data_IF_713834433503
#
_entry.id   IF_713834433503
#
_cell.length_a   1.000
_cell.length_b   1.000
_cell.length_c   1.000
_cell.angle_alpha   90.00
_cell.angle_beta   90.00
_cell.angle_gamma   90.00
#
_symmetry.space_group_name_H-M   'P 1'
#
loop_
_entity.id
_entity.type
_entity.pdbx_description
1 polymer ?
#
# COMPACT_ATOMS: atom_id res chain seq x y z
N UNK A 1 9.34 12.55 -20.86
CA UNK A 1 8.35 13.56 -20.26
C UNK A 1 7.71 12.37 -19.19
N UNK A 2 7.55 10.91 -19.66
CA UNK A 2 7.40 9.98 -18.53
C UNK A 2 8.20 9.95 -16.73
N UNK A 3 9.16 10.07 -17.25
CA UNK A 3 9.77 10.00 -15.95
C UNK A 3 9.51 11.12 -15.22
N UNK A 4 9.20 12.01 -15.60
CA UNK A 4 9.02 13.32 -14.41
C UNK A 4 7.85 13.46 -14.08
N UNK A 5 6.69 12.81 -14.83
CA UNK A 5 5.27 12.29 -14.09
C UNK A 5 5.27 11.80 -12.77
N UNK A 6 5.84 10.21 -13.55
CA UNK A 6 5.60 9.20 -12.38
C UNK A 6 6.57 9.71 -10.65
N UNK A 7 7.57 10.25 -10.99
CA UNK A 7 8.33 11.17 -9.89
C UNK A 7 7.50 12.24 -9.11
N UNK A 8 6.76 12.82 -9.76
CA UNK A 8 5.98 13.46 -9.62
C UNK A 8 4.85 13.21 -8.58
N UNK A 9 3.86 12.00 -8.83
CA UNK A 9 3.35 11.49 -8.47
C UNK A 9 3.85 10.59 -7.08
N UNK A 10 4.96 9.84 -7.52
CA UNK A 10 5.33 9.46 -6.02
C UNK A 10 5.67 10.85 -4.87
N UNK A 11 6.39 11.43 -5.06
CA UNK A 11 6.41 12.83 -4.34
C UNK A 11 4.99 13.34 -3.50
N UNK A 12 4.14 13.47 -4.45
CA UNK A 12 2.74 13.96 -3.68
C UNK A 12 2.45 12.32 -2.93
N UNK A 13 2.59 11.43 -3.36
CA UNK A 13 2.07 10.23 -2.63
C UNK A 13 2.63 9.81 -1.42
N UNK A 14 4.19 10.30 -1.15
CA UNK A 14 4.96 10.41 -0.40
C UNK A 14 4.50 11.90 0.77
N UNK A 15 3.99 12.56 0.16
CA UNK A 15 3.88 13.95 1.01
C UNK A 15 2.32 13.69 1.79
N UNK A 16 1.84 12.66 0.78
CA UNK A 16 0.60 12.42 1.53
C UNK A 16 0.69 11.24 2.86
N UNK A 17 0.80 10.37 2.44
CA UNK A 17 0.99 9.32 3.27
C UNK A 17 1.95 9.96 4.66
N UNK A 18 3.27 10.41 4.47
CA UNK A 18 3.56 11.23 5.67
C UNK A 18 3.27 12.78 6.16
N UNK A 19 2.86 13.22 5.92
CA UNK A 19 2.00 14.79 6.44
C UNK A 19 1.27 14.17 7.51
N UNK A 20 1.72 14.95 8.93
CA UNK A 20 0.67 14.94 10.16
C UNK A 20 -0.40 16.09 9.94
N UNK A 21 -0.29 17.23 9.05
CA UNK A 21 -1.08 18.16 9.46
C UNK A 21 -1.55 18.84 7.58
N UNK A 22 -2.87 19.60 7.92
CA UNK A 22 -3.02 20.70 6.31
C UNK A 22 -2.50 21.45 6.24
N UNK A 23 -1.21 22.53 6.82
CA UNK A 23 -1.02 23.32 6.41
C UNK A 23 0.49 23.04 6.03
N UNK A 24 1.22 21.96 6.70
CA UNK A 24 2.79 21.49 6.02
C UNK A 24 2.39 20.43 4.79
N UNK A 25 1.15 20.42 4.65
CA UNK A 25 0.79 19.89 2.81
C UNK A 25 1.08 20.81 2.05
N UNK A 26 0.71 22.07 2.26
CA UNK A 26 0.06 22.90 0.94
C UNK A 26 1.38 23.56 0.59
N UNK A 27 2.53 23.69 1.86
CA UNK A 27 3.58 24.14 1.53
C UNK A 27 4.37 22.67 0.95
N UNK A 28 4.29 21.73 1.28
CA UNK A 28 5.25 20.88 0.80
C UNK A 28 4.50 20.60 -0.63
N UNK A 29 3.57 20.98 -1.42
CA UNK A 29 3.29 20.66 -2.68
C UNK A 29 3.59 21.89 -3.63
N UNK A 30 3.41 23.09 -2.90
CA UNK A 30 3.99 24.11 -3.34
C UNK A 30 5.61 23.79 -3.97
N UNK A 31 6.35 23.37 -3.31
CA UNK A 31 8.33 23.01 -3.31
C UNK A 31 8.02 22.36 -4.23
N UNK A 32 7.28 21.09 -4.39
CA UNK A 32 7.14 20.04 -5.43
C UNK A 32 6.85 20.41 -6.77
N UNK A 33 6.18 21.96 -7.04
CA UNK A 33 5.82 22.17 -8.12
C UNK A 33 6.88 23.70 -8.55
N UNK A 34 7.59 24.49 -8.08
CA UNK A 34 8.32 25.27 -7.89
C UNK A 34 9.05 24.98 -9.55
N UNK A 35 9.17 23.96 -10.19
CA UNK A 35 9.79 23.35 -11.40
C UNK A 35 8.98 23.44 -12.69
N UNK A 36 7.62 23.59 -11.90
CA UNK A 36 6.59 23.04 -12.97
C UNK A 36 5.94 22.14 -12.79
N UNK A 37 5.03 21.52 -12.96
CA UNK A 37 3.79 20.51 -13.05
C UNK A 37 4.09 19.88 -14.56
N UNK A 38 3.94 18.37 -14.84
CA UNK A 38 3.67 17.43 -15.64
C UNK A 38 2.47 18.30 -16.52
N UNK A 39 2.22 18.14 -17.87
CA UNK A 39 0.75 18.12 -18.03
C UNK A 39 0.16 17.54 -17.63
N UNK A 40 -0.15 16.28 -17.13
CA UNK A 40 -0.81 15.36 -16.28
C UNK A 40 -1.38 16.19 -15.11
N UNK A 41 -0.19 16.26 -14.62
CA UNK A 41 -0.38 17.03 -13.20
C UNK A 41 -1.01 18.57 -13.12
N UNK A 42 -1.02 19.35 -14.09
CA UNK A 42 -1.43 20.94 -14.22
C UNK A 42 -2.59 21.39 -13.36
N UNK A 43 -3.58 20.67 -13.78
CA UNK A 43 -4.94 20.80 -13.07
C UNK A 43 -5.41 20.66 -11.22
N UNK A 44 -4.07 19.38 -11.28
CA UNK A 44 -4.22 18.56 -10.02
C UNK A 44 -3.36 20.12 -9.27
N UNK A 45 -2.52 20.47 -9.75
CA UNK A 45 -1.30 21.49 -9.12
C UNK A 45 -2.42 23.13 -9.19
N UNK A 46 -2.69 23.44 -10.52
CA UNK A 46 -3.82 24.30 -10.27
C UNK A 46 -4.58 24.10 -9.31
N UNK A 47 -6.01 23.54 -8.84
CA UNK A 47 -6.37 23.25 -8.17
C UNK A 47 -6.53 23.34 -6.84
N UNK A 48 -5.14 22.71 -6.23
CA UNK A 48 -4.57 22.41 -4.92
C UNK A 48 -4.27 23.60 -4.28
N UNK A 49 -2.95 23.89 -5.60
CA UNK A 49 -2.17 25.40 -5.00
C UNK A 49 -3.24 26.71 -5.16
N UNK A 50 -4.09 27.35 -5.50
CA UNK A 50 -5.34 27.80 -5.59
C UNK A 50 -5.21 28.45 -4.10
N UNK A 51 -5.20 30.31 -4.24
CA UNK A 51 -5.78 30.78 -3.14
C UNK A 51 -7.39 30.53 -2.71
N UNK A 52 -7.59 29.83 -3.61
CA UNK A 52 -9.57 30.38 -2.84
C UNK A 52 -9.74 28.63 -2.43
N UNK A 53 -8.70 27.71 -2.75
CA UNK A 53 -9.09 26.57 -2.09
C UNK A 53 -8.36 26.32 -0.44
N UNK A 54 -8.01 27.66 0.13
CA UNK A 54 -7.40 27.69 1.38
C UNK A 54 -8.14 28.06 2.79
N UNK A 55 -9.64 27.90 2.82
CA UNK A 55 -10.62 27.23 3.85
C UNK A 55 -10.21 26.23 4.24
N UNK A 56 -10.16 25.08 4.00
CA UNK A 56 -9.48 23.74 3.95
C UNK A 56 -8.89 23.30 3.62
N UNK A 57 -7.22 22.36 3.46
CA UNK A 57 -7.27 21.60 2.37
C UNK A 57 -7.26 20.45 3.25
N UNK A 58 -8.15 19.38 2.48
CA UNK A 58 -8.86 18.10 3.11
C UNK A 58 -7.84 17.20 2.66
N UNK A 59 -6.54 16.45 3.34
CA UNK A 59 -5.81 15.45 3.01
C UNK A 59 -6.23 14.10 2.04
N UNK A 60 -7.85 14.08 2.53
CA UNK A 60 -8.80 13.02 1.60
C UNK A 60 -9.23 13.27 0.06
N UNK A 61 -9.35 14.36 -0.09
CA UNK A 61 -9.85 14.95 -1.20
C UNK A 61 -8.49 15.49 -2.24
N UNK A 62 -7.71 15.82 -1.57
CA UNK A 62 -6.33 15.56 -2.49
C UNK A 62 -5.63 14.00 -2.52
N UNK A 63 -6.02 13.18 -1.52
CA UNK A 63 -5.90 11.81 -2.11
C UNK A 63 -6.98 10.92 -3.15
N UNK A 64 -8.21 11.69 -2.98
CA UNK A 64 -9.10 11.04 -3.93
C UNK A 64 -8.84 11.92 -5.74
N UNK A 65 -8.23 13.41 -5.52
CA UNK A 65 -7.65 13.40 -7.00
C UNK A 65 -6.54 12.97 -7.54
N UNK A 66 -5.36 12.22 -6.45
CA UNK A 66 -4.44 11.58 -6.99
C UNK A 66 -4.99 10.05 -7.26
N UNK A 67 -5.68 9.20 -6.62
CA UNK A 67 -6.39 8.30 -6.67
C UNK A 67 -6.76 8.03 -8.49
N UNK A 68 -7.78 9.02 -9.00
CA UNK A 68 -8.00 9.52 -10.32
C UNK A 68 -6.92 9.63 -10.93
N UNK A 69 -5.98 10.51 -10.98
CA UNK A 69 -4.95 10.79 -11.35
C UNK A 69 -4.27 9.30 -12.41
N UNK A 70 -3.95 8.38 -11.37
CA UNK A 70 -3.17 7.12 -11.05
C UNK A 70 -3.72 6.51 -12.09
N UNK A 71 -5.68 6.22 -11.80
CA UNK A 71 -6.58 5.32 -12.23
C UNK A 71 -6.75 5.44 -14.12
N UNK A 72 -5.95 7.00 -14.18
CA UNK A 72 -6.56 7.43 -15.61
C UNK A 72 -5.20 7.19 -16.50
N UNK A 73 -3.70 6.80 -15.54
CA UNK A 73 -2.67 6.74 -16.38
C UNK A 73 -2.44 5.60 -15.59
N UNK A 74 -2.79 4.25 -16.05
CA UNK A 74 -2.38 2.97 -15.47
C UNK A 74 -1.01 2.83 -15.93
N UNK A 75 -0.27 3.05 -17.11
CA UNK A 75 1.22 3.42 -17.62
C UNK A 75 2.44 3.39 -16.74
N UNK A 76 1.98 4.34 -15.44
CA UNK A 76 2.77 4.40 -14.58
C UNK A 76 3.41 3.95 -13.72
N UNK A 77 2.53 2.27 -13.59
CA UNK A 77 2.99 1.41 -12.50
C UNK A 77 2.93 1.67 -11.04
N UNK A 78 1.28 2.10 -10.66
CA UNK A 78 0.77 2.16 -9.65
C UNK A 78 -0.10 1.54 -8.92
N UNK A 79 0.31 0.74 -7.65
CA UNK A 79 -0.82 0.65 -7.18
C UNK A 79 -0.72 1.19 -5.25
N UNK A 80 -2.29 1.10 -5.40
CA UNK A 80 -2.97 1.98 -4.03
C UNK A 80 -3.52 1.24 -3.14
N UNK A 81 -3.16 1.27 -2.09
CA UNK A 81 -3.91 0.30 -0.91
C UNK A 81 -4.31 1.27 0.27
N UNK A 82 -5.51 1.11 0.39
CA UNK A 82 -5.99 1.67 1.15
C UNK A 82 -6.23 1.37 2.70
N UNK A 83 -5.19 1.50 4.12
CA UNK A 83 -4.66 1.19 4.95
C UNK A 83 -6.05 0.50 5.43
N UNK A 84 -7.20 1.84 5.77
CA UNK A 84 -8.14 2.04 6.52
C UNK A 84 -9.09 0.51 6.44
N UNK A 85 -9.04 0.19 4.88
CA UNK A 85 -9.40 -1.08 4.57
C UNK A 85 -9.46 -2.70 5.17
N UNK A 86 -8.23 -2.67 5.83
CA UNK A 86 -7.55 -3.52 6.00
C UNK A 86 -7.40 -3.96 7.98
N UNK A 87 -8.81 -4.31 8.17
CA UNK A 87 -8.99 -4.87 9.69
C UNK A 87 -8.51 -6.27 10.05
N UNK A 88 -8.19 -7.30 9.74
CA UNK A 88 -8.09 -8.38 9.48
C UNK A 88 -7.07 -9.20 8.47
N UNK A 89 -6.54 -10.42 8.55
CA UNK A 89 -5.68 -11.33 7.44
C UNK A 89 -6.87 -11.53 6.26
N UNK A 90 -8.34 -11.44 6.29
CA UNK A 90 -9.02 -11.44 5.21
C UNK A 90 -9.39 -9.82 4.35
N UNK A 91 -9.39 -8.95 5.29
CA UNK A 91 -9.59 -7.42 4.68
C UNK A 91 -8.36 -7.35 4.00
N UNK A 92 -7.12 -7.95 4.62
CA UNK A 92 -5.79 -7.67 3.45
C UNK A 92 -5.84 -8.39 2.35
N UNK A 93 -6.04 -9.20 2.19
CA UNK A 93 -6.19 -10.14 1.12
C UNK A 93 -7.34 -9.22 0.05
N UNK A 94 -8.67 -9.00 0.91
CA UNK A 94 -9.34 -8.33 -0.05
C UNK A 94 -8.84 -7.03 -1.06
N UNK A 95 -8.11 -6.60 -0.14
CA UNK A 95 -8.00 -5.32 -0.68
C UNK A 95 -6.18 -5.56 -2.07
N UNK A 96 -5.82 -6.07 -1.26
CA UNK A 96 -4.68 -6.54 -2.21
C UNK A 96 -5.44 -7.10 -3.60
N UNK A 97 -6.35 -8.13 -4.00
CA UNK A 97 -7.06 -8.36 -4.82
C UNK A 97 -7.77 -7.43 -5.48
N UNK A 98 -8.26 -6.38 -4.64
CA UNK A 98 -8.83 -5.36 -5.51
C UNK A 98 -7.89 -4.11 -5.91
N UNK A 99 -6.97 -4.20 -5.43
CA UNK A 99 -5.73 -3.26 -5.91
C UNK A 99 -5.09 -4.02 -7.11
N UNK A 100 -4.39 -5.13 -7.23
CA UNK A 100 -3.81 -5.79 -8.15
C UNK A 100 -4.58 -6.92 -8.78
N UNK A 101 -5.52 -7.70 -8.64
CA UNK A 101 -6.15 -8.62 -9.18
C UNK A 101 -7.63 -8.63 -9.62
N UNK A 102 -8.08 -7.06 -10.02
CA UNK A 102 -9.14 -6.76 -10.89
C UNK A 102 -9.80 -7.11 -12.16
N UNK A 103 -8.59 -7.62 -12.74
CA UNK A 103 -8.56 -7.84 -14.38
C UNK A 103 -8.57 -9.63 -14.23
N UNK A 104 -8.24 -10.75 -12.85
CA UNK A 104 -8.32 -11.95 -12.61
C UNK A 104 -9.70 -12.23 -12.45
N UNK A 105 -9.94 -13.48 -13.02
CA UNK A 105 -10.91 -14.08 -12.34
C UNK A 105 -11.10 -15.26 -11.55
N UNK A 106 -9.51 -15.20 -10.44
CA UNK A 106 -9.15 -15.74 -9.67
C UNK A 106 -8.61 -14.85 -8.57
N UNK A 107 -8.86 -15.03 -7.14
CA UNK A 107 -8.26 -14.29 -6.07
C UNK A 107 -7.16 -15.10 -5.06
N UNK A 108 -5.82 -14.59 -5.17
CA UNK A 108 -5.11 -14.91 -4.15
C UNK A 108 -5.36 -14.63 -2.33
N UNK A 109 -4.86 -15.61 -1.89
CA UNK A 109 -5.14 -15.99 -0.29
C UNK A 109 -4.45 -16.91 0.44
N UNK A 110 -2.91 -16.38 0.71
CA UNK A 110 -2.54 -16.63 1.02
C UNK A 110 -0.54 -15.85 1.30
N UNK A 111 0.18 -16.11 1.93
CA UNK A 111 1.42 -15.24 2.20
C UNK A 111 2.47 -15.67 0.84
N UNK A 112 2.52 -17.05 0.23
CA UNK A 112 2.76 -17.20 -1.08
C UNK A 112 2.23 -16.49 -2.08
N UNK A 113 0.88 -16.37 -2.43
CA UNK A 113 0.70 -15.95 -3.29
C UNK A 113 0.47 -14.05 -3.76
N UNK A 114 0.70 -14.25 -2.42
CA UNK A 114 0.80 -12.33 -2.15
C UNK A 114 2.68 -12.28 -2.53
N UNK A 115 3.27 -13.59 -2.19
CA UNK A 115 5.13 -12.82 -2.46
C UNK A 115 5.05 -13.24 -4.22
N UNK A 116 4.42 -14.44 -4.97
CA UNK A 116 4.26 -14.43 -5.74
C UNK A 116 3.63 -13.26 -6.89
N UNK A 117 2.46 -12.84 -6.74
CA UNK A 117 2.47 -11.81 -7.03
C UNK A 117 3.15 -10.60 -7.14
N UNK A 118 4.37 -10.64 -6.00
CA UNK A 118 5.60 -9.57 -6.27
C UNK A 118 6.59 -9.49 -7.03
N UNK A 119 6.30 -10.74 -7.76
CA UNK A 119 7.30 -11.15 -8.27
C UNK A 119 6.71 -10.98 -10.37
N UNK A 120 5.45 -10.48 -10.15
CA UNK A 120 5.06 -10.27 -11.21
C UNK A 120 4.46 -11.37 -12.24
N UNK A 121 3.85 -11.50 -13.44
CA UNK A 121 3.25 -12.84 -14.41
C UNK A 121 1.85 -12.58 -14.45
N UNK A 122 1.46 -12.23 -13.10
CA UNK A 122 0.04 -12.12 -13.40
C UNK A 122 -0.69 -10.63 -12.77
N UNK A 123 -2.16 -10.10 -12.72
CA UNK A 123 -2.69 -9.16 -11.80
C UNK A 123 -2.26 -7.81 -13.29
N UNK A 124 -2.62 -6.56 -12.70
CA UNK A 124 -2.87 -5.21 -13.34
C UNK A 124 -1.32 -5.06 -13.53
N UNK A 125 -0.81 -5.12 -12.54
CA UNK A 125 1.05 -4.58 -13.43
C UNK A 125 2.26 -6.14 -13.26
N UNK A 126 1.52 -7.21 -14.49
CA UNK A 126 2.22 -8.28 -14.59
C UNK A 126 3.96 -7.96 -15.40
N UNK A 127 3.25 -7.33 -15.98
CA UNK A 127 4.14 -6.97 -17.42
C UNK A 127 5.31 -4.91 -16.99
N UNK A 128 4.79 -5.31 -15.48
CA UNK A 128 5.44 -3.58 -15.19
C UNK A 128 7.08 -4.16 -15.19
N UNK A 129 8.19 -3.36 -15.61
CA UNK A 129 9.30 -3.61 -15.36
C UNK A 129 9.86 -3.23 -13.29
N UNK A 130 8.98 -1.92 -13.60
CA UNK A 130 9.21 -2.15 -12.00
C UNK A 130 8.04 -1.06 -11.50
N UNK A 131 7.44 -1.58 -10.17
CA UNK A 131 5.88 -0.71 -10.01
C UNK A 131 6.16 0.13 -8.43
N UNK A 132 5.50 0.79 -8.37
CA UNK A 132 4.87 1.74 -6.99
C UNK A 132 3.86 1.16 -6.00
N UNK A 133 3.95 0.79 -5.05
CA UNK A 133 2.99 0.36 -4.35
C UNK A 133 3.14 1.56 -3.35
N UNK A 134 1.63 2.35 -3.31
CA UNK A 134 1.20 3.41 -2.37
C UNK A 134 0.57 2.89 -1.32
N UNK A 135 0.52 2.96 0.41
CA UNK A 135 -0.07 2.04 1.18
C UNK A 135 -0.44 3.48 1.71
N UNK A 136 -1.80 3.60 1.98
CA UNK A 136 -1.74 4.94 3.14
C UNK A 136 -2.46 4.80 3.90
N UNK A 137 -2.36 4.87 5.51
CA UNK A 137 -3.29 4.74 6.76
C UNK A 137 -2.18 3.24 7.31
N UNK A 138 -1.45 3.13 6.76
CA UNK A 138 -0.28 2.06 7.24
C UNK A 138 0.05 2.00 8.89
N UNK A 139 -0.17 3.02 9.79
CA UNK A 139 -0.29 2.49 11.11
C UNK A 139 -1.22 1.83 11.27
N UNK A 140 -2.30 2.17 10.86
CA UNK A 140 -3.76 1.58 11.26
C UNK A 140 -3.64 -0.45 10.55
N UNK A 141 -3.37 -0.43 9.77
CA UNK A 141 -3.17 -1.80 9.09
C UNK A 141 -1.67 -2.45 10.12
N UNK A 142 -1.13 -2.05 10.35
CA UNK A 142 0.49 -2.39 11.40
C UNK A 142 -0.85 -3.04 12.48
N UNK A 143 -1.28 -1.92 13.07
CA UNK A 143 -2.04 -2.30 14.13
C UNK A 143 -3.11 -3.24 13.93
N UNK A 144 -3.67 -3.35 13.19
CA UNK A 144 -4.98 -4.72 12.60
C UNK A 144 -4.37 -5.86 12.33
N UNK A 145 -2.93 -6.03 11.89
CA UNK A 145 -2.43 -6.71 11.35
C UNK A 145 -1.07 -7.58 12.63
N UNK A 146 -1.19 -6.80 13.46
CA UNK A 146 -0.31 -7.06 14.56
C UNK A 146 -0.33 -8.61 15.60
N UNK A 147 0.17 -8.32 16.57
CA UNK A 147 0.15 -9.68 17.32
C UNK A 147 -1.41 -10.29 17.46
N UNK A 148 -2.41 -9.76 17.59
CA UNK A 148 -3.45 -10.26 18.06
C UNK A 148 -4.68 -11.18 17.01
N UNK A 149 -4.13 -11.27 16.04
CA UNK A 149 -4.58 -11.54 14.42
C UNK A 149 -3.83 -12.89 14.09
N UNK A 150 -2.52 -12.47 14.56
CA UNK A 150 -1.41 -13.35 14.63
C UNK A 150 -1.14 -14.35 15.08
N UNK A 151 -1.69 -14.39 16.09
CA UNK A 151 -1.93 -15.27 17.46
C UNK A 151 -3.03 -16.06 16.96
N UNK A 152 -4.25 -15.19 16.54
CA UNK A 152 -5.24 -16.70 16.18
C UNK A 152 -4.94 -17.15 14.36
N UNK A 153 -4.22 -16.40 13.70
CA UNK A 153 -3.83 -17.17 12.60
C UNK A 153 -2.90 -18.22 13.15
N UNK A 154 -2.27 -18.35 13.62
CA UNK A 154 -1.18 -19.57 14.22
C UNK A 154 -2.19 -20.71 15.17
N UNK A 155 -2.96 -20.12 15.87
CA UNK A 155 -3.85 -21.13 16.35
C UNK A 155 -4.84 -21.73 15.31
N UNK A 156 -5.24 -21.12 14.52
CA UNK A 156 -5.97 -21.67 13.38
C UNK A 156 -5.34 -22.84 12.32
N UNK A 157 -3.84 -22.67 12.25
CA UNK A 157 -3.10 -23.24 11.87
C UNK A 157 -2.59 -24.46 13.06
N UNK A 158 -2.67 -24.79 13.64
CA UNK A 158 -2.91 -25.68 15.06
C UNK A 158 -4.12 -26.31 15.49
N UNK A 159 -5.27 -26.16 14.39
CA UNK A 159 -5.93 -26.77 14.68
C UNK A 159 -6.47 -28.51 14.12
N UNK A 160 -7.13 -29.04 14.63
CA UNK A 160 -7.05 -30.60 14.84
C UNK A 160 -7.72 -30.53 13.46
N UNK A 161 -6.40 -32.13 12.49
CA UNK A 161 -6.77 -31.93 11.19
C UNK A 161 -6.37 -31.06 10.39
N UNK A 162 -5.27 -29.94 10.82
CA UNK A 162 -4.94 -29.13 10.18
C UNK A 162 -3.59 -29.89 9.33
N UNK A 163 -3.50 -29.83 7.91
CA UNK A 163 -2.21 -30.39 6.80
C UNK A 163 -0.89 -29.56 7.38
N UNK A 164 -1.16 -28.48 8.29
CA UNK A 164 0.37 -27.68 8.33
C UNK A 164 1.21 -28.38 9.69
N UNK A 165 2.48 -28.03 9.61
CA UNK A 165 3.38 -28.89 10.69
C UNK A 165 3.24 -27.95 11.75
N UNK A 166 2.90 -28.39 12.82
CA UNK A 166 2.72 -28.57 13.58
C UNK A 166 3.78 -28.24 14.84
N UNK A 167 4.53 -28.41 14.71
CA UNK A 167 6.11 -28.14 15.48
C UNK A 167 6.42 -26.73 14.82
N UNK A 168 6.42 -27.06 13.41
CA UNK A 168 6.86 -25.06 13.47
C UNK A 168 5.90 -24.04 13.61
N UNK A 169 4.68 -24.12 13.32
CA UNK A 169 3.24 -23.14 13.99
C UNK A 169 3.60 -23.23 15.82
N UNK A 170 4.17 -24.20 16.17
CA UNK A 170 3.55 -24.49 18.04
C UNK A 170 4.70 -23.56 18.35
N UNK A 171 6.29 -23.64 18.15
CA UNK A 171 7.09 -22.53 18.07
C UNK A 171 7.03 -20.94 17.63
N UNK A 172 6.14 -20.66 16.16
CA UNK A 172 6.05 -19.36 15.54
C UNK A 172 4.69 -18.94 16.82
N UNK A 173 4.38 -19.45 17.14
CA UNK A 173 2.67 -19.33 18.14
C UNK A 173 3.85 -19.21 19.87
N UNK A 174 4.62 -19.72 20.14
CA UNK A 174 5.66 -19.77 21.72
C UNK A 174 6.04 -18.17 21.13
N UNK A 175 6.69 -18.01 20.31
CA UNK A 175 7.70 -17.56 19.88
C UNK A 175 7.08 -15.54 19.63
N UNK A 176 6.21 -15.59 19.36
CA UNK A 176 5.16 -14.31 19.44
C UNK A 176 4.75 -14.32 20.52
N UNK A 177 4.41 -14.83 21.77
CA UNK A 177 3.85 -15.09 23.17
C UNK A 177 5.07 -14.42 23.58
N UNK A 178 6.35 -14.60 23.68
CA UNK A 178 7.18 -14.46 24.37
C UNK A 178 7.45 -12.97 23.94
N UNK A 179 7.17 -12.17 23.00
CA UNK A 179 7.54 -11.09 21.95
C UNK A 179 9.08 -11.15 21.33
N UNK A 180 9.12 -12.14 20.64
CA UNK A 180 10.16 -12.47 19.66
C UNK A 180 10.14 -13.18 18.70
N UNK A 181 8.38 -13.45 18.37
CA UNK A 181 8.07 -13.83 16.75
C UNK A 181 7.61 -12.13 16.09
N UNK A 182 7.68 -12.83 15.03
CA UNK A 182 7.34 -11.35 14.03
C UNK A 182 5.40 -11.66 13.60
N UNK A 183 4.80 -10.68 14.10
CA UNK A 183 3.47 -10.16 13.21
C UNK A 183 3.16 -10.33 11.86
N UNK A 184 2.12 -11.04 11.88
CA UNK A 184 1.81 -10.71 10.17
C UNK A 184 1.81 -9.71 9.42
N UNK A 185 2.07 -8.74 9.65
CA UNK A 185 2.08 -7.34 9.69
C UNK A 185 3.67 -6.80 9.26
N UNK A 186 4.39 -7.64 10.04
CA UNK A 186 5.87 -8.13 9.73
C UNK A 186 6.59 -8.86 8.71
N UNK A 187 5.99 -10.11 8.10
CA UNK A 187 5.66 -10.94 7.30
C UNK A 187 5.76 -10.44 6.37
N UNK A 188 4.23 -9.61 5.61
CA UNK A 188 4.32 -8.96 4.91
C UNK A 188 5.33 -7.74 4.83
N UNK A 189 5.53 -6.88 5.38
CA UNK A 189 6.73 -5.96 5.33
C UNK A 189 7.82 -6.70 4.58
N UNK A 190 8.30 -7.98 4.97
CA UNK A 190 9.72 -8.40 4.76
C UNK A 190 9.46 -9.39 3.33
N UNK A 191 8.27 -9.80 3.11
CA UNK A 191 7.75 -9.90 1.48
C UNK A 191 7.97 -8.75 0.39
N UNK A 192 7.88 -7.58 1.03
CA UNK A 192 7.54 -6.40 -0.02
C UNK A 192 8.96 -5.71 0.20
N UNK A 193 9.66 -6.06 1.37
CA UNK A 193 11.02 -5.48 1.18
C UNK A 193 12.09 -6.16 0.62
N UNK A 194 11.97 -7.83 0.31
CA UNK A 194 12.36 -8.59 -0.88
C UNK A 194 12.44 -8.33 -1.99
N UNK A 195 11.55 -7.77 -2.97
CA UNK A 195 11.05 -7.50 -4.07
C UNK A 195 11.67 -6.05 -4.86
N UNK A 196 12.93 -6.32 -5.22
CA UNK A 196 13.39 -5.37 -6.22
C UNK A 196 12.99 -4.75 -6.98
N UNK A 197 11.90 -5.25 -7.41
CA UNK A 197 11.05 -4.62 -8.45
C UNK A 197 9.95 -3.80 -8.11
N UNK A 198 9.39 -3.81 -6.34
CA UNK A 198 8.86 -2.95 -5.59
C UNK A 198 9.23 -1.73 -5.29
N UNK A 199 8.91 -0.28 -5.39
CA UNK A 199 9.05 1.08 -5.07
C UNK A 199 7.66 1.24 -3.47
N UNK A 200 7.91 1.10 -2.36
CA UNK A 200 7.63 1.02 -1.32
C UNK A 200 7.09 2.71 -0.70
N UNK A 201 6.32 3.69 -0.44
CA UNK A 201 5.50 4.59 0.06
C UNK A 201 4.56 4.27 0.61
N UNK A 202 5.05 4.57 1.96
CA UNK A 202 4.11 4.53 3.09
C UNK A 202 3.73 5.68 4.40
#
# INVERSE_FOLDING_TARGET
MGIKVRNQIAAIARILVSAPDPSSLKDSLRVLFEQAPSPELFLFASKWLSEKTAEILSSQAIWADLKQIIADHPQHGFALIEGKNIHDIPSFYAEINRVYMSDENWAIGSLDGFNDLLYGGFGKLSDADKHTMIWKDIAYSREKLGVAVTLQYYRNKLSTGSPYNQTYFQQKLTDLQAGKGQTYFDIITEIILSHKKVDWIY
#
